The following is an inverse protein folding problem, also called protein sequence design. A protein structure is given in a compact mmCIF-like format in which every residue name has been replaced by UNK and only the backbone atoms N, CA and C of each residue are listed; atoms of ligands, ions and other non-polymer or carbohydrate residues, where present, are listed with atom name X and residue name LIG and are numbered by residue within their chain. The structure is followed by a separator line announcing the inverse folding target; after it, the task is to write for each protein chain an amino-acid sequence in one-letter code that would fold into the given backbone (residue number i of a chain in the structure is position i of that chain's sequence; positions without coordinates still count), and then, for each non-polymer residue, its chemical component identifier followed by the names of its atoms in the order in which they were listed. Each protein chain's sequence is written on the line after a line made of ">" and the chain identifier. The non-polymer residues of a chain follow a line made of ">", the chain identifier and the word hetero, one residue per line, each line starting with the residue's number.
data_IF_708445724843
#
_entry.id   IF_708445724843
#
_cell.length_a   1.000
_cell.length_b   1.000
_cell.length_c   1.000
_cell.angle_alpha   90.00
_cell.angle_beta   90.00
_cell.angle_gamma   90.00
#
_symmetry.space_group_name_H-M   'P 1'
#
loop_
_entity.id
_entity.type
_entity.pdbx_description
1 polymer ?
#
# COMPACT_ATOMS: atom_id res chain seq x y z
N UNK A 1 -5.99 3.94 10.55
CA UNK A 1 -5.02 4.24 9.23
C UNK A 1 -6.70 5.18 8.33
N UNK A 2 -6.39 6.02 7.37
CA UNK A 2 -6.98 6.67 6.56
C UNK A 2 -8.15 5.39 5.65
N UNK A 3 -9.27 5.74 5.11
CA UNK A 3 -9.81 5.02 4.36
C UNK A 3 -8.98 4.64 2.79
N UNK A 4 -8.02 5.00 2.98
CA UNK A 4 -7.05 4.18 1.67
C UNK A 4 -5.91 2.68 2.48
N UNK A 5 -5.88 3.57 3.66
CA UNK A 5 -5.10 2.45 4.32
C UNK A 5 -3.32 2.95 4.72
N UNK A 6 -3.17 4.40 4.92
CA UNK A 6 -2.37 4.85 4.72
C UNK A 6 -1.91 5.95 6.43
N UNK A 7 -1.40 5.86 6.71
CA UNK A 7 -0.93 6.72 8.31
C UNK A 7 0.52 7.23 8.06
N UNK A 8 0.32 8.66 8.39
CA UNK A 8 1.45 9.20 8.42
C UNK A 8 1.95 10.37 9.41
N UNK A 9 2.74 10.18 9.94
CA UNK A 9 3.83 10.88 11.13
C UNK A 9 4.72 11.69 10.62
N UNK A 10 4.95 12.95 11.13
CA UNK A 10 6.01 13.92 10.96
C UNK A 10 6.74 14.11 12.42
N UNK A 11 7.83 15.40 11.86
CA UNK A 11 8.04 16.01 12.83
C UNK A 11 9.24 15.03 14.05
N UNK A 12 8.96 13.78 13.94
CA UNK A 12 9.88 12.85 14.43
C UNK A 12 11.69 12.90 14.89
N UNK A 13 12.12 13.07 15.69
CA UNK A 13 13.67 12.94 16.11
C UNK A 13 14.83 12.03 15.89
N UNK A 14 15.54 12.30 15.63
CA UNK A 14 16.71 11.35 15.40
C UNK A 14 16.35 10.10 16.50
N UNK A 15 16.30 9.04 16.12
CA UNK A 15 16.35 7.85 17.25
C UNK A 15 15.74 6.65 16.40
N UNK A 16 15.60 5.16 17.58
CA UNK A 16 14.74 4.34 17.18
C UNK A 16 13.64 4.31 17.82
N UNK A 17 12.67 3.65 16.44
CA UNK A 17 11.71 3.51 16.64
C UNK A 17 10.63 2.43 16.69
N UNK A 18 9.14 2.13 16.92
CA UNK A 18 8.53 0.77 16.76
C UNK A 18 7.54 1.16 16.29
N UNK A 19 6.66 0.54 14.90
CA UNK A 19 5.14 0.83 14.90
C UNK A 19 4.77 -0.43 15.53
N UNK A 20 3.48 -0.06 16.38
CA UNK A 20 2.44 -1.01 17.11
C UNK A 20 1.66 -0.67 16.43
N UNK A 21 0.78 -1.76 15.96
CA UNK A 21 -0.56 -1.90 15.40
C UNK A 21 -1.38 -1.49 16.57
N UNK A 22 -2.34 -0.78 17.23
CA UNK A 22 -3.46 -0.39 18.21
C UNK A 22 -4.56 -1.47 18.05
N UNK A 23 -5.35 -1.28 16.78
CA UNK A 23 -6.60 -2.27 16.33
C UNK A 23 -6.45 -2.52 15.05
N UNK A 24 -7.22 -3.66 14.73
CA UNK A 24 -7.27 -4.44 12.96
C UNK A 24 -8.83 -4.22 12.63
N UNK A 25 -8.25 -4.13 11.27
CA UNK A 25 -10.15 -4.14 10.67
C UNK A 25 -10.57 -5.16 10.51
N UNK A 26 -12.29 -4.91 10.64
CA UNK A 26 -12.71 -6.59 10.68
C UNK A 26 -12.63 -7.09 9.86
N UNK A 27 -12.16 -8.09 10.72
CA UNK A 27 -11.76 -9.53 9.52
C UNK A 27 -10.25 -9.68 9.76
N UNK A 28 -9.54 -9.22 10.09
CA UNK A 28 -8.23 -9.09 10.01
C UNK A 28 -7.55 -9.76 11.43
N UNK A 29 -6.34 -10.13 11.42
CA UNK A 29 -5.77 -10.75 12.42
C UNK A 29 -4.90 -9.37 13.16
N UNK A 30 -4.71 -8.77 13.78
CA UNK A 30 -3.95 -7.83 14.50
C UNK A 30 -1.97 -8.52 14.66
N UNK A 31 -1.82 -7.04 14.12
CA UNK A 31 -0.17 -7.31 14.60
C UNK A 31 0.07 -7.87 16.13
N UNK A 32 1.12 -8.73 16.37
CA UNK A 32 1.52 -9.00 17.56
C UNK A 32 2.80 -8.26 17.84
N UNK A 33 3.70 -8.53 16.52
CA UNK A 33 4.86 -7.84 16.56
C UNK A 33 5.26 -6.44 16.19
N UNK A 34 5.63 -5.66 16.95
CA UNK A 34 6.13 -4.53 17.00
C UNK A 34 7.08 -4.34 15.83
N UNK A 35 7.17 -3.43 14.47
CA UNK A 35 8.07 -3.08 13.77
C UNK A 35 9.25 -2.54 13.93
N UNK A 36 10.47 -2.94 13.84
CA UNK A 36 11.50 -1.28 14.25
C UNK A 36 11.61 -1.07 13.18
N UNK A 37 11.75 0.52 12.95
CA UNK A 37 12.59 1.77 12.29
C UNK A 37 13.42 3.17 13.22
N UNK A 38 13.81 3.51 12.21
CA UNK A 38 15.10 4.37 12.67
C UNK A 38 14.95 5.61 11.68
N UNK A 39 15.25 6.95 12.74
CA UNK A 39 15.17 8.31 11.65
C UNK A 39 16.91 8.79 11.91
N UNK A 40 17.63 8.54 11.14
CA UNK A 40 19.47 8.75 11.15
C UNK A 40 19.35 10.41 10.66
N UNK A 41 20.54 10.97 11.26
CA UNK A 41 20.37 12.45 11.50
C UNK A 41 21.23 12.76 9.99
N UNK A 42 20.22 13.64 8.88
CA UNK A 42 20.58 13.69 7.58
C UNK A 42 20.01 13.22 6.43
N UNK A 43 19.19 12.19 6.99
CA UNK A 43 18.25 11.71 5.86
C UNK A 43 17.21 12.90 5.40
N UNK A 44 17.01 13.13 4.20
CA UNK A 44 16.02 13.95 3.68
C UNK A 44 15.15 13.07 3.24
N UNK A 45 14.77 11.95 3.00
CA UNK A 45 13.73 10.82 2.24
C UNK A 45 13.00 10.85 3.74
N UNK A 46 11.52 10.12 3.27
CA UNK A 46 10.90 9.35 4.37
C UNK A 46 11.19 8.23 4.37
N UNK A 47 10.90 7.52 5.43
CA UNK A 47 10.74 6.02 5.83
C UNK A 47 9.34 5.96 5.37
N UNK A 48 9.37 4.78 4.54
CA UNK A 48 8.14 4.38 4.63
C UNK A 48 8.07 2.77 4.76
N UNK A 49 7.08 2.23 5.09
CA UNK A 49 6.82 1.16 5.55
C UNK A 49 5.27 0.91 4.81
N UNK A 50 5.41 -0.37 4.59
CA UNK A 50 4.36 -1.29 3.87
C UNK A 50 3.62 -2.35 5.47
N UNK A 51 2.62 -2.50 5.64
CA UNK A 51 2.48 -3.66 6.40
C UNK A 51 0.97 -4.42 5.88
N UNK A 52 1.30 -5.28 5.89
CA UNK A 52 0.39 -6.10 5.88
C UNK A 52 -0.43 -7.46 7.20
N UNK A 53 -1.64 -7.09 7.30
CA UNK A 53 -2.52 -7.67 7.76
C UNK A 53 -2.74 -8.81 7.63
N UNK A 54 -2.91 -10.48 8.19
CA UNK A 54 -3.39 -11.48 8.21
C UNK A 54 -4.92 -11.94 8.00
N UNK A 55 -5.56 -12.11 6.84
CA UNK A 55 -7.33 -12.45 6.84
C UNK A 55 -7.02 -13.38 8.41
N UNK A 56 -8.67 -12.97 9.49
CA UNK A 56 -8.75 -13.97 10.08
C UNK A 56 -9.33 -14.91 9.57
N UNK A 57 -8.94 -16.25 9.64
CA UNK A 57 -10.39 -17.30 9.47
C UNK A 57 -11.32 -17.62 9.28
N UNK A 58 -12.07 -16.79 9.58
CA UNK A 58 -13.70 -17.22 10.04
C UNK A 58 -14.04 -18.27 9.17
N UNK A 59 -14.30 -18.74 9.73
CA UNK A 59 -15.39 -20.04 9.16
C UNK A 59 -16.85 -19.59 8.79
N UNK A 60 -17.52 -20.06 7.65
CA UNK A 60 -18.20 -19.48 7.38
C UNK A 60 -19.20 -18.39 7.97
N UNK A 61 -19.94 -17.55 7.97
CA UNK A 61 -20.48 -16.86 9.17
C UNK A 61 -21.73 -17.69 8.93
N UNK A 62 -21.92 -18.24 10.05
CA UNK A 62 -23.58 -18.69 10.48
C UNK A 62 -24.61 -17.65 10.37
N UNK A 63 -25.73 -17.46 9.71
CA UNK A 63 -26.40 -16.65 9.17
C UNK A 63 -26.50 -15.46 10.12
N UNK A 64 -25.93 -14.34 9.76
CA UNK A 64 -25.98 -13.04 10.66
C UNK A 64 -27.26 -12.54 11.62
N UNK A 65 -27.19 -12.81 12.58
CA UNK A 65 -28.33 -12.28 13.16
C UNK A 65 -28.19 -11.11 12.90
N UNK A 66 -29.08 -10.19 12.90
CA UNK A 66 -29.65 -9.04 12.02
C UNK A 66 -29.12 -8.12 13.50
N UNK A 67 -28.40 -7.11 13.36
CA UNK A 67 -28.39 -5.83 14.92
C UNK A 67 -29.47 -5.10 14.33
N UNK A 68 -30.50 -5.05 15.60
CA UNK A 68 -31.81 -4.10 15.02
C UNK A 68 -31.28 -2.61 15.86
N UNK A 69 -31.23 -2.06 14.29
CA UNK A 69 -30.95 -0.72 14.39
C UNK A 69 -32.32 0.53 13.79
N UNK A 70 -32.90 1.10 14.47
CA UNK A 70 -33.97 1.38 15.00
C UNK A 70 -34.13 2.79 13.85
N UNK A 71 -35.55 2.34 13.21
CA UNK A 71 -35.68 3.32 11.76
C UNK A 71 -36.80 4.83 11.61
N UNK A 72 -35.79 5.79 11.49
CA UNK A 72 -35.94 7.24 10.51
C UNK A 72 -35.07 6.86 9.08
N UNK A 73 -35.35 7.58 8.32
CA UNK A 73 -36.30 8.02 6.91
C UNK A 73 -36.03 7.74 5.44
N UNK A 74 -37.16 7.35 4.51
CA UNK A 74 -37.25 7.40 3.07
C UNK A 74 -36.31 8.41 2.12
N UNK A 75 -35.49 7.79 0.98
CA UNK A 75 -36.18 8.43 -0.34
C UNK A 75 -34.15 8.15 -1.69
N UNK A 76 -33.91 8.10 -2.29
CA UNK A 76 -34.68 7.67 -2.68
C UNK A 76 -34.10 6.95 -4.46
N UNK A 77 -34.60 6.17 -5.44
CA UNK A 77 -34.16 5.05 -6.18
C UNK A 77 -33.61 5.81 -7.46
N UNK A 78 -32.56 5.10 -7.90
CA UNK A 78 -32.51 4.95 -9.45
C UNK A 78 -31.02 6.05 -10.29
N UNK A 79 -30.51 5.23 -11.45
CA UNK A 79 -30.72 4.30 -12.05
C UNK A 79 -29.43 3.84 -12.66
N UNK A 80 -29.29 2.37 -13.21
CA UNK A 80 -28.06 1.89 -12.94
C UNK A 80 -27.47 2.34 -14.92
N UNK A 81 -26.22 2.38 -15.05
CA UNK A 81 -25.74 2.93 -16.56
C UNK A 81 -23.99 2.25 -16.10
N UNK A 82 -23.38 2.27 -17.31
CA UNK A 82 -22.65 0.56 -17.39
C UNK A 82 -21.37 0.45 -16.93
N UNK A 83 -21.32 -0.59 -16.30
CA UNK A 83 -19.91 -1.09 -15.82
C UNK A 83 -18.83 -1.26 -16.67
N UNK A 84 -17.94 -0.04 -16.55
CA UNK A 84 -16.42 -0.36 -17.31
C UNK A 84 -15.65 -0.68 -16.41
N UNK A 85 -15.89 -1.74 -16.54
CA UNK A 85 -14.43 -2.60 -15.84
C UNK A 85 -13.47 -1.90 -15.66
N UNK A 86 -12.76 -1.14 -14.48
CA UNK A 86 -11.60 -1.08 -14.20
C UNK A 86 -10.38 -1.99 -13.88
N UNK A 87 -9.21 -1.50 -14.18
CA UNK A 87 -8.24 -2.78 -14.22
C UNK A 87 -8.03 -3.35 -12.26
N UNK A 88 -8.72 -4.52 -12.10
CA UNK A 88 -8.39 -5.23 -10.77
C UNK A 88 -7.18 -4.31 -10.08
N UNK A 89 -7.03 -4.02 -8.87
CA UNK A 89 -5.62 -3.47 -8.35
C UNK A 89 -5.63 -4.70 -7.57
N UNK A 90 -4.30 -5.13 -8.32
CA UNK A 90 -3.49 -6.53 -7.91
C UNK A 90 -3.09 -7.12 -8.68
N UNK A 91 -3.57 -7.01 -10.38
CA UNK A 91 -2.28 -7.13 -11.60
C UNK A 91 -1.18 -6.84 -11.39
N UNK A 92 -0.02 -7.71 -11.34
CA UNK A 92 1.33 -7.24 -11.56
C UNK A 92 1.43 -6.88 -13.28
N UNK A 93 1.45 -5.65 -13.73
CA UNK A 93 2.19 -5.78 -14.68
C UNK A 93 3.36 -6.08 -14.61
N UNK A 94 4.35 -7.16 -15.64
CA UNK A 94 5.29 -7.88 -15.78
C UNK A 94 6.39 -6.62 -16.37
N UNK A 95 7.05 -6.33 -14.91
CA UNK A 95 7.54 -4.74 -15.18
C UNK A 95 9.41 -5.57 -15.81
N UNK A 96 9.13 -6.79 -15.21
CA UNK A 96 10.54 -7.47 -15.80
C UNK A 96 11.31 -7.36 -16.58
N UNK A 97 10.68 -7.57 -18.31
CA UNK A 97 11.45 -7.00 -18.91
C UNK A 97 11.90 -5.33 -19.41
N UNK A 98 11.57 -4.54 -18.69
CA UNK A 98 11.69 -3.11 -18.92
C UNK A 98 13.05 -2.51 -17.86
N UNK A 99 13.25 -3.48 -17.01
CA UNK A 99 14.19 -2.78 -16.05
C UNK A 99 15.83 -3.35 -16.61
N UNK A 100 15.50 -4.49 -17.22
CA UNK A 100 16.79 -5.21 -18.68
C UNK A 100 17.15 -4.35 -19.14
N UNK A 101 15.97 -3.69 -20.30
CA UNK A 101 15.86 -3.16 -21.72
C UNK A 101 16.65 -1.39 -21.26
N UNK A 102 16.30 -1.00 -19.86
CA UNK A 102 16.87 -0.15 -19.32
C UNK A 102 18.35 0.28 -18.88
N UNK A 103 18.73 -0.75 -18.35
CA UNK A 103 20.18 -1.15 -18.32
C UNK A 103 20.80 -1.23 -19.04
N UNK A 104 20.52 -1.80 -20.55
CA UNK A 104 21.33 -2.07 -21.34
C UNK A 104 21.28 -0.56 -22.22
N UNK A 105 20.42 -0.03 -22.46
CA UNK A 105 20.24 0.87 -23.34
C UNK A 105 21.09 2.49 -22.18
N UNK A 106 21.16 2.63 -20.76
CA UNK A 106 22.34 3.16 -19.84
C UNK A 106 23.35 2.91 -20.36
N UNK A 107 23.71 1.51 -20.54
CA UNK A 107 25.48 1.00 -20.65
C UNK A 107 25.87 1.34 -22.07
N UNK A 108 24.96 1.48 -23.27
CA UNK A 108 24.97 1.56 -24.45
C UNK A 108 25.45 3.24 -24.67
N UNK A 109 24.76 3.99 -23.84
CA UNK A 109 24.91 5.25 -24.00
C UNK A 109 26.23 6.04 -23.17
N UNK A 110 26.47 5.52 -22.25
CA UNK A 110 27.57 5.55 -21.61
C UNK A 110 29.01 5.22 -22.57
N UNK A 111 28.98 3.95 -23.19
CA UNK A 111 29.70 3.27 -24.00
C UNK A 111 29.98 4.43 -25.43
N UNK A 112 29.11 4.92 -25.71
CA UNK A 112 28.77 5.92 -27.51
C UNK A 112 29.45 7.01 -26.72
N UNK A 113 29.07 7.65 -25.76
CA UNK A 113 28.95 8.90 -24.68
C UNK A 113 30.61 8.81 -24.29
N UNK A 114 31.43 8.14 -24.16
CA UNK A 114 32.60 7.93 -23.65
C UNK A 114 33.68 7.83 -25.01
N UNK A 115 33.25 7.17 -26.36
CA UNK A 115 34.04 7.33 -28.15
C UNK A 115 33.68 9.09 -28.40
N UNK A 116 32.84 9.62 -28.05
CA UNK A 116 32.80 10.97 -28.28
C UNK A 116 33.74 12.20 -27.37
N UNK A 117 33.97 11.31 -26.44
CA UNK A 117 35.34 11.93 -25.71
C UNK A 117 36.75 12.07 -26.04
N UNK A 118 37.25 11.04 -27.02
CA UNK A 118 38.32 10.45 -27.35
C UNK A 118 38.79 11.06 -29.14
N UNK A 119 37.82 11.90 -29.44
CA UNK A 119 38.17 12.28 -30.99
C UNK A 119 38.60 13.77 -30.84
#
# INVERSE_FOLDING_TARGET
>A
TDKEGKAKVSDLSVGHYTLVEVEAPKGYEKLTNPIPFEITKGMISPVQLEVLNKLTSLAPPGPEKPETTNPEKPGTMNPEKPEKELPKTGQKMPVEPYMGALLIMMSFGLLVLGRKQQR
#
